data_IF_734506841923
#
_entry.id   IF_734506841923
#
_cell.length_a   1.000
_cell.length_b   1.000
_cell.length_c   1.000
_cell.angle_alpha   90.00
_cell.angle_beta   90.00
_cell.angle_gamma   90.00
#
_symmetry.space_group_name_H-M   'P 1'
#
loop_
_entity.id
_entity.type
_entity.pdbx_description
1 polymer ?
#
# COMPACT_ATOMS: atom_id res chain seq x y z
N UNK A 1 16.76 7.88 -14.43
CA UNK A 1 16.44 6.70 -14.24
C UNK A 1 15.01 6.82 -14.19
N UNK A 2 14.44 5.55 -14.87
CA UNK A 2 12.89 5.38 -15.16
C UNK A 2 12.31 5.42 -13.12
N UNK A 3 11.32 5.89 -12.43
CA UNK A 3 10.66 5.79 -11.26
C UNK A 3 10.17 4.36 -11.36
N UNK A 4 10.67 3.83 -10.15
CA UNK A 4 10.01 2.59 -10.24
C UNK A 4 8.76 2.86 -9.10
N UNK A 5 7.84 3.15 -9.89
CA UNK A 5 6.01 3.27 -9.47
C UNK A 5 5.10 2.11 -10.01
N UNK A 6 4.75 2.24 -9.19
CA UNK A 6 3.38 1.43 -9.95
C UNK A 6 2.12 1.40 -9.17
N UNK A 7 0.30 1.49 -9.86
CA UNK A 7 -0.68 1.79 -9.23
C UNK A 7 -1.15 0.59 -9.87
N UNK A 8 -2.41 -0.33 -9.06
CA UNK A 8 -2.87 -1.26 -9.42
C UNK A 8 -4.04 -1.22 -8.33
N UNK A 9 -4.94 -1.98 -9.61
CA UNK A 9 -6.64 -1.88 -9.15
C UNK A 9 -7.11 -3.37 -9.10
N UNK A 10 -7.70 -3.97 -8.24
CA UNK A 10 -8.22 -5.50 -8.26
C UNK A 10 -9.41 -5.13 -7.49
N UNK A 11 -10.81 -5.55 -8.02
CA UNK A 11 -11.87 -6.05 -8.45
C UNK A 11 -12.67 -7.28 -7.69
N UNK A 12 -12.89 -7.97 -7.15
CA UNK A 12 -13.67 -9.02 -6.92
C UNK A 12 -14.97 -8.96 -6.46
N UNK A 13 -15.52 -10.59 -5.94
CA UNK A 13 -16.69 -10.12 -5.08
C UNK A 13 -16.64 -9.92 -3.92
N UNK A 14 -15.56 -10.54 -3.58
CA UNK A 14 -14.70 -10.36 -2.11
C UNK A 14 -14.14 -9.35 -1.95
N UNK A 15 -13.78 -8.91 -2.65
CA UNK A 15 -12.57 -7.70 -1.41
C UNK A 15 -12.48 -6.41 -3.16
N UNK A 16 -12.44 -5.36 -2.94
CA UNK A 16 -11.70 -4.00 -3.64
C UNK A 16 -10.61 -4.03 -3.15
N UNK A 17 -9.16 -3.48 -3.87
CA UNK A 17 -8.26 -3.25 -3.59
C UNK A 17 -8.12 -2.05 -4.56
N UNK A 18 -6.92 -1.00 -4.25
CA UNK A 18 -6.43 0.13 -4.72
C UNK A 18 -5.05 -0.13 -4.09
N UNK A 19 -3.65 -0.14 -4.71
CA UNK A 19 -2.59 0.27 -4.31
C UNK A 19 -1.69 1.06 -5.41
N UNK A 20 -1.16 1.83 -4.40
CA UNK A 20 0.00 2.63 -5.22
C UNK A 20 1.74 2.82 -4.42
N UNK A 21 2.12 2.07 -5.06
CA UNK A 21 3.68 1.88 -4.51
C UNK A 21 4.96 2.93 -5.32
N UNK A 22 5.67 3.44 -4.57
CA UNK A 22 7.11 4.23 -5.12
C UNK A 22 8.28 3.31 -4.49
N UNK A 23 8.54 2.61 -5.05
CA UNK A 23 10.16 1.50 -4.11
C UNK A 23 11.35 2.70 -4.14
N UNK A 24 11.49 3.85 -4.24
CA UNK A 24 11.82 4.77 -4.24
C UNK A 24 11.49 5.91 -3.54
N UNK A 25 10.60 5.33 -2.93
CA UNK A 25 10.46 6.55 -1.67
C UNK A 25 10.89 6.65 -0.08
N UNK A 26 9.83 7.38 0.32
CA UNK A 26 10.94 8.06 1.57
C UNK A 26 10.35 7.57 3.31
N UNK A 27 9.17 6.49 2.95
CA UNK A 27 8.57 5.54 3.88
C UNK A 27 7.22 6.44 4.62
N UNK A 28 7.00 7.04 3.59
CA UNK A 28 5.06 7.49 3.90
C UNK A 28 4.50 6.56 3.60
N UNK A 29 2.81 6.25 4.10
CA UNK A 29 2.42 6.01 4.60
C UNK A 29 0.66 6.00 4.15
N UNK A 30 -0.17 5.91 3.59
CA UNK A 30 -1.60 5.87 4.01
C UNK A 30 -2.49 4.17 3.57
N UNK A 31 -2.68 3.55 4.81
CA UNK A 31 -3.08 2.01 4.89
C UNK A 31 -4.45 2.09 5.77
N UNK A 32 -6.02 1.61 4.47
CA UNK A 32 -6.70 1.57 5.61
C UNK A 32 -7.45 0.47 4.70
N UNK A 33 -7.13 -0.91 5.47
CA UNK A 33 -7.58 -2.26 5.10
C UNK A 33 -8.95 -3.02 5.88
N UNK A 34 -9.31 -2.37 7.12
CA UNK A 34 -10.75 -2.20 7.73
C UNK A 34 -9.81 -3.64 8.63
N UNK A 35 -8.97 -4.22 8.52
CA UNK A 35 -7.54 -4.69 9.44
C UNK A 35 -7.24 -4.29 10.29
N UNK A 36 -6.83 -3.60 11.51
CA UNK A 36 -6.28 -2.58 12.19
C UNK A 36 -4.54 -3.48 12.37
N UNK A 37 -4.67 -5.07 12.73
CA UNK A 37 -3.03 -5.14 12.89
C UNK A 37 -2.67 -5.84 11.44
N UNK A 38 -2.98 -5.90 10.20
CA UNK A 38 -2.65 -5.59 8.80
C UNK A 38 -2.57 -4.43 8.97
N UNK A 39 -3.24 -3.45 8.85
CA UNK A 39 -2.73 -2.00 8.42
C UNK A 39 -1.08 -1.43 9.12
N UNK A 40 -1.18 -2.00 10.20
CA UNK A 40 0.02 -1.93 11.44
C UNK A 40 1.18 -2.94 10.61
N UNK A 41 1.37 -3.76 10.69
CA UNK A 41 2.50 -4.67 9.70
C UNK A 41 2.68 -3.76 8.17
N UNK A 42 1.53 -2.86 7.30
CA UNK A 42 2.43 -2.68 5.89
C UNK A 42 2.96 -1.48 6.33
N UNK A 43 2.30 -0.86 7.21
CA UNK A 43 3.18 0.31 8.08
C UNK A 43 4.66 0.12 8.22
N UNK A 44 4.62 -0.30 9.24
CA UNK A 44 6.18 -1.39 9.44
C UNK A 44 6.88 -1.64 7.98
N UNK A 45 6.25 -2.33 7.35
CA UNK A 45 7.18 -2.57 5.94
C UNK A 45 7.30 -1.18 5.22
N UNK A 46 6.54 -0.25 5.25
CA UNK A 46 6.75 1.09 4.44
C UNK A 46 7.98 1.81 4.60
N UNK A 47 7.74 1.86 6.35
CA UNK A 47 8.78 2.79 7.13
C UNK A 47 9.82 2.19 6.69
N UNK A 48 10.03 1.03 6.97
CA UNK A 48 11.19 0.23 7.11
C UNK A 48 12.20 -0.34 5.70
N UNK A 49 11.34 -0.30 4.82
CA UNK A 49 11.36 -0.04 3.36
C UNK A 49 11.99 0.97 3.01
N UNK A 50 11.90 2.07 3.26
CA UNK A 50 11.45 3.34 2.48
C UNK A 50 10.53 3.67 1.27
N UNK A 51 9.29 2.57 1.27
CA UNK A 51 8.49 2.68 0.18
C UNK A 51 7.61 3.79 0.69
N UNK A 52 7.18 4.47 -0.43
CA UNK A 52 6.00 5.29 -0.29
C UNK A 52 4.32 4.35 -0.75
N UNK A 53 3.69 4.28 0.25
CA UNK A 53 2.54 3.28 0.24
C UNK A 53 1.14 3.54 0.45
N UNK A 54 0.20 3.89 -0.44
CA UNK A 54 -1.10 4.00 -0.41
C UNK A 54 -1.85 2.77 -0.68
N UNK A 55 -2.82 1.95 0.36
CA UNK A 55 -3.17 1.17 0.26
C UNK A 55 -4.77 1.09 0.87
N UNK A 56 -6.04 1.42 -0.42
CA UNK A 56 -7.16 1.21 0.03
C UNK A 56 -7.94 -0.27 0.02
N UNK A 57 -8.47 -1.27 0.76
CA UNK A 57 -9.02 -1.89 0.71
C UNK A 57 -10.23 -1.98 1.29
N UNK A 58 -11.19 -2.92 0.70
CA UNK A 58 -11.91 -3.45 1.77
C UNK A 58 -13.07 -4.59 1.53
N UNK A 59 -13.88 -5.31 1.91
CA UNK A 59 -14.17 -6.61 1.43
C UNK A 59 -13.96 -7.68 3.00
#
# INVERSE_FOLDING_TARGET
MKKRKAIVARNTRETQIRAELDVDGNGRYEIETGLPFFNHMLELLAKHSLFDLTLRATG
#
